data_IF_058995655568
#
_entry.id   IF_058995655568
#
_cell.length_a   1.000
_cell.length_b   1.000
_cell.length_c   1.000
_cell.angle_alpha   90.00
_cell.angle_beta   90.00
_cell.angle_gamma   90.00
#
_symmetry.space_group_name_H-M   'P 1'
#
loop_
_entity.id
_entity.type
_entity.pdbx_description
1 polymer ?
#
# COMPACT_ATOMS: atom_id res chain seq x y z
N UNK A 1 0.99 -30.01 27.16
CA UNK A 1 1.11 -30.77 28.73
C UNK A 1 2.22 -30.23 29.29
N UNK A 2 3.54 -31.02 29.06
CA UNK A 2 4.77 -30.79 28.87
C UNK A 2 5.56 -29.59 30.13
N UNK A 3 4.98 -28.40 28.57
CA UNK A 3 5.48 -27.08 30.00
C UNK A 3 4.72 -26.21 31.20
N UNK A 4 3.39 -27.12 31.17
CA UNK A 4 2.94 -26.33 32.38
C UNK A 4 3.23 -26.90 33.58
N UNK A 5 4.13 -28.83 33.83
CA UNK A 5 4.72 -29.09 34.50
C UNK A 5 5.82 -28.39 35.47
N UNK A 6 6.67 -28.53 33.71
CA UNK A 6 8.20 -28.05 34.22
C UNK A 6 8.46 -26.53 35.07
N UNK A 7 7.02 -25.85 34.66
CA UNK A 7 6.83 -24.23 35.07
C UNK A 7 6.37 -23.81 36.56
N UNK A 8 5.71 -25.02 36.80
CA UNK A 8 5.13 -24.97 38.11
C UNK A 8 6.31 -25.70 39.33
N UNK A 9 7.03 -26.63 38.81
CA UNK A 9 8.09 -27.03 39.15
C UNK A 9 9.26 -26.22 39.67
N UNK A 10 9.35 -25.26 38.39
CA UNK A 10 10.34 -23.92 38.74
C UNK A 10 10.13 -23.26 39.73
N UNK A 11 8.59 -22.55 39.52
CA UNK A 11 7.87 -22.12 40.30
C UNK A 11 8.39 -21.95 41.76
N UNK A 12 8.70 -23.23 42.21
CA UNK A 12 8.55 -23.62 43.72
C UNK A 12 10.08 -23.33 44.40
N UNK A 13 10.86 -23.25 43.64
CA UNK A 13 11.80 -22.56 43.94
C UNK A 13 12.90 -21.24 43.95
N UNK A 14 11.68 -20.30 43.45
CA UNK A 14 11.82 -18.70 43.56
C UNK A 14 11.54 -18.90 44.94
N UNK A 15 12.26 -18.08 45.53
CA UNK A 15 12.10 -17.36 46.85
C UNK A 15 11.16 -16.33 46.99
N UNK A 16 11.45 -15.51 45.75
CA UNK A 16 10.12 -14.16 46.11
C UNK A 16 9.02 -14.46 46.01
N UNK A 17 7.80 -13.71 46.87
CA UNK A 17 6.56 -14.10 46.97
C UNK A 17 5.95 -13.57 45.33
N UNK A 18 6.84 -12.44 45.16
CA UNK A 18 6.28 -10.94 43.89
C UNK A 18 6.61 -11.88 42.93
N UNK A 19 7.75 -12.45 42.73
CA UNK A 19 8.37 -13.39 41.40
C UNK A 19 7.36 -14.25 40.91
N UNK A 20 6.74 -15.07 41.92
CA UNK A 20 6.00 -16.18 41.79
C UNK A 20 4.95 -15.55 41.06
N UNK A 21 4.05 -14.74 41.73
CA UNK A 21 3.31 -13.77 41.30
C UNK A 21 2.94 -13.10 40.05
N UNK A 22 3.88 -12.41 39.71
CA UNK A 22 4.27 -12.02 38.27
C UNK A 22 4.53 -13.33 37.38
N UNK A 23 5.12 -14.34 37.47
CA UNK A 23 5.34 -15.68 36.69
C UNK A 23 3.86 -16.29 36.66
N UNK A 24 2.85 -16.61 37.62
CA UNK A 24 1.45 -16.79 37.45
C UNK A 24 0.28 -15.44 36.66
N UNK A 25 0.96 -14.64 36.89
CA UNK A 25 0.39 -13.48 36.33
C UNK A 25 0.80 -13.74 34.80
N UNK A 26 1.47 -13.69 34.45
CA UNK A 26 2.62 -14.06 32.90
C UNK A 26 1.66 -15.45 32.10
N UNK A 27 2.03 -16.41 33.27
CA UNK A 27 1.08 -17.33 32.43
C UNK A 27 -0.25 -17.33 32.14
N UNK A 28 -1.09 -16.89 33.08
CA UNK A 28 -2.52 -16.10 33.05
C UNK A 28 -2.75 -15.20 31.20
N UNK A 29 -1.65 -14.53 30.99
CA UNK A 29 -1.66 -13.99 29.87
C UNK A 29 -1.37 -14.31 28.71
N UNK A 30 -0.56 -15.29 28.95
CA UNK A 30 -0.29 -16.05 27.70
C UNK A 30 -1.38 -17.23 27.30
N UNK A 31 -2.12 -17.94 28.02
CA UNK A 31 -3.20 -18.23 27.91
C UNK A 31 -4.33 -17.91 27.88
N UNK A 32 -4.34 -16.56 28.12
CA UNK A 32 -5.51 -15.05 27.41
C UNK A 32 -5.26 -14.90 25.72
N UNK A 33 -3.74 -14.99 26.14
CA UNK A 33 -3.72 -14.85 24.55
C UNK A 33 -3.85 -15.73 23.05
N UNK A 34 -3.33 -16.79 23.62
CA UNK A 34 -3.89 -18.34 22.65
C UNK A 34 -5.33 -18.38 22.90
N UNK A 35 -6.13 -17.88 23.55
CA UNK A 35 -7.99 -18.30 23.46
C UNK A 35 -7.97 -17.12 22.49
N UNK A 36 -7.37 -15.73 22.79
CA UNK A 36 -7.33 -14.54 21.93
C UNK A 36 -7.11 -14.99 19.83
N UNK A 37 -6.35 -15.11 20.54
CA UNK A 37 -5.54 -15.73 18.94
C UNK A 37 -6.51 -17.22 18.02
N UNK A 38 -6.69 -18.06 19.05
CA UNK A 38 -7.92 -18.83 18.67
C UNK A 38 -9.70 -18.63 18.10
N UNK A 39 -9.80 -17.51 19.13
CA UNK A 39 -11.06 -17.04 19.03
C UNK A 39 -11.05 -16.06 17.23
N UNK A 40 -9.82 -15.00 16.94
CA UNK A 40 -9.36 -14.42 15.75
C UNK A 40 -9.33 -15.48 14.74
N UNK A 41 -8.52 -16.75 15.08
CA UNK A 41 -9.05 -17.31 13.78
C UNK A 41 -9.66 -18.19 13.42
N UNK A 42 -10.64 -18.58 14.41
CA UNK A 42 -12.08 -19.12 14.34
C UNK A 42 -12.73 -17.71 13.57
N UNK A 43 -12.99 -16.59 14.01
CA UNK A 43 -13.64 -15.66 12.84
C UNK A 43 -13.24 -15.54 12.00
N UNK A 44 -12.32 -15.69 11.56
CA UNK A 44 -11.46 -15.06 10.05
C UNK A 44 -11.89 -16.58 9.16
N UNK A 45 -11.86 -17.86 9.75
CA UNK A 45 -12.24 -18.78 9.30
C UNK A 45 -13.89 -19.06 8.91
N UNK A 46 -14.32 -18.55 9.44
CA UNK A 46 -16.35 -18.17 9.61
C UNK A 46 -16.52 -17.00 8.77
N UNK A 47 -15.65 -16.04 8.72
CA UNK A 47 -15.84 -14.98 7.65
C UNK A 47 -15.62 -15.61 5.97
N UNK A 48 -14.30 -16.18 6.14
CA UNK A 48 -13.94 -17.08 5.00
C UNK A 48 -14.37 -17.97 3.90
N UNK A 49 -15.49 -19.10 5.12
CA UNK A 49 -16.51 -19.67 4.48
C UNK A 49 -18.09 -19.07 4.13
N UNK A 50 -18.51 -18.10 4.87
CA UNK A 50 -19.42 -17.45 4.49
C UNK A 50 -19.64 -15.73 3.93
N UNK A 51 -19.01 -15.64 3.49
CA UNK A 51 -18.82 -14.29 2.32
C UNK A 51 -17.80 -14.24 1.95
N UNK A 52 -18.15 -13.67 0.92
CA UNK A 52 -16.47 -13.42 -0.45
C UNK A 52 -16.40 -12.22 0.11
N UNK A 53 -15.01 -12.00 -0.12
CA UNK A 53 -14.46 -10.38 0.23
C UNK A 53 -15.46 -8.98 -0.77
N UNK A 54 -15.60 -9.50 -2.15
CA UNK A 54 -16.34 -8.81 -2.71
C UNK A 54 -17.37 -8.10 -2.31
N UNK A 55 -18.31 -9.19 -1.45
CA UNK A 55 -19.38 -9.08 -1.27
C UNK A 55 -19.57 -8.04 -0.34
N UNK A 56 -18.52 -7.79 0.59
CA UNK A 56 -18.56 -6.40 1.52
C UNK A 56 -19.07 -4.84 1.71
N UNK A 57 -19.92 -4.90 2.23
CA UNK A 57 -20.47 -3.64 1.95
C UNK A 57 -19.14 -2.24 2.04
N UNK A 58 -19.14 -1.26 1.55
CA UNK A 58 -18.37 -0.13 1.56
C UNK A 58 -18.67 0.30 3.04
N UNK A 59 -17.06 0.86 4.18
CA UNK A 59 -16.86 0.73 4.96
C UNK A 59 -18.27 2.36 5.23
N UNK A 60 -18.49 2.77 6.46
CA UNK A 60 -18.96 3.55 7.34
C UNK A 60 -18.16 4.79 8.12
N UNK A 61 -18.69 5.45 8.61
CA UNK A 61 -18.33 6.87 9.44
C UNK A 61 -16.91 7.24 9.21
N UNK A 62 -16.26 7.66 10.09
CA UNK A 62 -14.82 8.56 9.85
C UNK A 62 -14.12 7.68 8.59
N UNK A 63 -13.77 6.47 8.28
CA UNK A 63 -13.19 5.93 7.36
C UNK A 63 -13.66 5.80 6.20
N UNK A 64 -14.69 5.66 5.67
CA UNK A 64 -15.96 6.06 4.89
C UNK A 64 -15.57 7.79 4.39
N UNK A 65 -15.67 8.49 5.32
CA UNK A 65 -15.25 10.09 5.10
C UNK A 65 -14.19 10.62 4.51
N UNK A 66 -13.14 9.97 5.19
CA UNK A 66 -11.36 9.99 4.42
C UNK A 66 -11.32 9.84 2.89
N UNK A 67 -12.19 8.37 2.69
CA UNK A 67 -12.05 7.79 1.30
C UNK A 67 -12.76 8.75 0.44
N UNK A 68 -13.55 9.17 0.80
CA UNK A 68 -14.69 10.56 0.38
C UNK A 68 -13.92 11.97 -0.39
N UNK A 69 -12.92 12.10 1.02
CA UNK A 69 -12.27 13.04 1.08
C UNK A 69 -11.10 13.00 -0.42
N UNK A 70 -10.24 11.51 -0.06
CA UNK A 70 -9.15 11.25 -1.10
C UNK A 70 -9.92 11.71 -2.47
N UNK A 71 -11.03 11.16 -2.91
CA UNK A 71 -11.53 11.29 -4.62
C UNK A 71 -11.34 12.60 -4.81
N UNK A 72 -11.99 13.49 -4.20
CA UNK A 72 -11.62 15.10 -4.58
C UNK A 72 -10.18 14.96 -5.56
N UNK A 73 -9.32 14.81 -4.78
CA UNK A 73 -7.96 14.90 -5.00
C UNK A 73 -7.78 14.03 -6.01
N UNK A 74 -7.95 12.98 -6.30
CA UNK A 74 -8.16 12.45 -7.90
C UNK A 74 -9.14 12.65 -8.91
N UNK A 75 -10.07 13.20 -8.36
CA UNK A 75 -10.42 13.84 -9.39
C UNK A 75 -9.71 15.25 -10.28
N UNK A 76 -9.48 15.85 -9.54
CA UNK A 76 -8.62 16.96 -9.84
C UNK A 76 -6.76 16.49 -10.16
N UNK A 77 -6.48 15.14 -9.57
CA UNK A 77 -5.29 15.14 -10.60
C UNK A 77 -5.39 14.45 -11.92
N UNK A 78 -6.37 13.62 -11.93
CA UNK A 78 -6.70 13.04 -13.55
C UNK A 78 -7.43 14.07 -14.51
N UNK A 79 -7.92 14.66 -14.20
CA UNK A 79 -7.81 16.18 -14.71
C UNK A 79 -6.77 17.03 -15.13
N UNK A 80 -5.93 16.86 -14.29
CA UNK A 80 -4.89 17.33 -14.21
C UNK A 80 -3.89 16.40 -15.97
N UNK A 81 -3.71 15.15 -15.31
CA UNK A 81 -3.11 14.31 -16.07
C UNK A 81 -3.59 14.52 -17.54
N UNK A 82 -4.65 14.33 -17.79
CA UNK A 82 -5.98 14.30 -19.12
C UNK A 82 -5.49 15.47 -20.01
N UNK A 83 -5.48 16.67 -18.89
CA UNK A 83 -5.32 18.19 -20.02
C UNK A 83 -3.86 18.18 -20.39
N UNK A 84 -2.88 17.22 -19.80
CA UNK A 84 -1.57 17.73 -19.94
C UNK A 84 -1.51 16.67 -21.20
N UNK A 85 -2.10 15.78 -21.06
CA UNK A 85 -1.50 14.33 -21.93
C UNK A 85 -0.46 13.44 -21.33
N UNK A 86 -0.71 13.53 -19.62
CA UNK A 86 -0.10 12.76 -19.17
C UNK A 86 -0.58 11.46 -18.89
N UNK A 87 0.15 9.99 -18.81
CA UNK A 87 -0.81 8.82 -18.33
C UNK A 87 -0.42 8.77 -16.72
N UNK A 88 -1.86 8.18 -16.38
CA UNK A 88 -1.62 7.77 -15.04
C UNK A 88 -3.01 6.16 -14.15
N UNK A 89 -2.70 5.49 -13.61
CA UNK A 89 -3.42 4.45 -13.37
C UNK A 89 -3.81 4.31 -11.63
N UNK A 90 -4.78 3.38 -11.41
CA UNK A 90 -4.62 3.22 -10.06
C UNK A 90 -3.72 1.98 -9.88
N UNK A 91 -3.03 2.31 -8.57
CA UNK A 91 -2.71 0.69 -8.57
C UNK A 91 -2.36 0.05 -7.01
N UNK A 92 -2.09 -1.04 -6.68
CA UNK A 92 -2.16 -1.36 -6.01
C UNK A 92 -3.55 -1.62 -4.74
N UNK A 93 -4.05 -0.85 -3.77
CA UNK A 93 -5.36 -1.53 -2.72
C UNK A 93 -6.02 -0.76 -3.80
N UNK A 94 -5.81 0.35 -4.15
CA UNK A 94 -7.06 1.04 -5.19
C UNK A 94 -7.09 0.38 -6.43
N UNK A 95 -6.13 -0.16 -7.29
CA UNK A 95 -6.28 -1.04 -8.13
C UNK A 95 -7.61 -2.51 -7.91
N UNK A 96 -7.19 -3.01 -6.64
CA UNK A 96 -7.62 -4.09 -6.25
C UNK A 96 -9.19 -3.99 -6.15
N UNK A 97 -9.70 -2.58 -5.60
CA UNK A 97 -10.78 -1.85 -4.97
C UNK A 97 -11.56 -1.52 -5.93
N UNK A 98 -10.81 -1.20 -7.40
CA UNK A 98 -11.53 -1.07 -8.40
C UNK A 98 -12.31 -2.47 -9.23
N UNK A 99 -11.06 -3.19 -9.01
CA UNK A 99 -11.38 -4.59 -9.64
C UNK A 99 -12.20 -5.28 -9.08
N UNK A 100 -12.52 -5.46 -7.57
CA UNK A 100 -13.56 -5.77 -6.96
C UNK A 100 -14.32 -5.70 -6.11
N UNK A 101 -14.64 -4.30 -5.76
CA UNK A 101 -15.57 -3.43 -5.17
C UNK A 101 -16.05 -2.45 -5.83
N UNK A 102 -15.47 -2.11 -7.14
CA UNK A 102 -16.15 -0.54 -7.51
C UNK A 102 -15.62 0.63 -7.10
N UNK A 103 -14.59 0.74 -6.08
CA UNK A 103 -14.41 1.34 -5.11
C UNK A 103 -13.54 1.16 -4.11
N UNK A 104 -13.26 1.93 -3.03
CA UNK A 104 -12.21 1.21 -1.85
C UNK A 104 -12.77 0.01 -1.45
N UNK A 105 -11.39 -0.94 -1.01
CA UNK A 105 -11.76 -2.00 -0.19
C UNK A 105 -12.05 -1.57 0.94
N UNK A 106 -12.98 -2.09 1.80
CA UNK A 106 -13.75 -1.32 2.43
C UNK A 106 -12.82 -1.18 4.03
N UNK A 107 -11.82 -1.81 4.52
CA UNK A 107 -11.09 -1.68 4.99
C UNK A 107 -9.84 -0.80 4.90
N UNK A 108 -9.57 -0.05 3.40
CA UNK A 108 -8.41 0.78 3.15
C UNK A 108 -8.83 1.98 3.32
N UNK A 109 -8.08 2.95 3.53
CA UNK A 109 -8.06 4.30 4.06
C UNK A 109 -7.16 5.16 2.98
N UNK A 110 -6.03 4.83 2.42
CA UNK A 110 -5.42 5.13 1.70
C UNK A 110 -5.68 5.25 0.00
N UNK A 111 -4.75 5.46 -0.90
CA UNK A 111 -5.21 5.78 -2.51
C UNK A 111 -4.34 5.86 -3.32
N UNK A 112 -3.97 5.00 -4.12
CA UNK A 112 -2.60 4.48 -4.38
C UNK A 112 -2.51 4.99 -6.47
N UNK A 113 -2.32 5.85 -6.91
CA UNK A 113 -2.14 5.97 -8.14
C UNK A 113 -0.04 5.55 -8.93
N UNK A 114 -0.21 5.60 -9.82
CA UNK A 114 0.89 5.36 -10.39
C UNK A 114 1.27 6.34 -11.80
N UNK A 115 2.41 6.90 -11.77
CA UNK A 115 2.96 7.57 -13.31
C UNK A 115 4.19 7.04 -13.83
N UNK A 116 4.44 7.48 -14.92
CA UNK A 116 5.78 7.37 -15.79
C UNK A 116 6.64 8.20 -14.80
N UNK A 117 7.95 7.57 -14.44
CA UNK A 117 8.85 7.90 -13.52
C UNK A 117 9.32 9.57 -14.24
N UNK A 118 9.68 9.16 -16.11
CA UNK A 118 9.80 10.60 -16.98
C UNK A 118 9.19 11.78 -16.77
N UNK A 119 7.66 11.62 -16.47
CA UNK A 119 6.60 12.18 -16.13
C UNK A 119 6.58 13.38 -15.08
N UNK A 120 6.80 12.42 -14.30
CA UNK A 120 6.98 13.00 -12.63
C UNK A 120 7.59 14.50 -12.35
N UNK A 121 8.62 14.70 -12.67
CA UNK A 121 8.75 16.48 -12.23
C UNK A 121 8.18 17.43 -13.27
N UNK A 122 7.38 16.82 -14.28
CA UNK A 122 6.37 17.74 -14.64
C UNK A 122 4.97 18.19 -14.33
N UNK A 123 4.68 16.70 -13.65
CA UNK A 123 3.12 16.54 -13.23
C UNK A 123 4.02 17.50 -11.31
N UNK A 124 4.76 17.25 -10.71
CA UNK A 124 5.12 18.08 -9.52
C UNK A 124 5.34 19.67 -9.49
N UNK A 125 5.57 20.02 -10.86
CA UNK A 125 5.71 21.62 -11.58
C UNK A 125 4.67 21.86 -11.70
N UNK A 126 3.21 21.02 -12.03
CA UNK A 126 1.40 21.34 -12.83
C UNK A 126 1.02 21.32 -10.93
N UNK A 127 1.26 20.54 -10.36
CA UNK A 127 0.77 20.50 -9.01
C UNK A 127 1.10 21.59 -7.95
N UNK A 128 2.48 21.97 -8.00
CA UNK A 128 2.90 23.40 -7.28
C UNK A 128 2.04 24.83 -7.90
N UNK A 129 2.14 24.69 -9.35
CA UNK A 129 2.02 25.60 -9.96
C UNK A 129 0.01 25.98 -9.53
N UNK A 130 -0.49 24.57 -9.52
CA UNK A 130 -2.05 24.65 -8.67
C UNK A 130 -1.93 24.75 -7.58
N UNK A 131 -0.64 25.25 -6.73
CA UNK A 131 -1.09 25.59 -5.30
C UNK A 131 -1.87 24.16 -4.56
N UNK A 132 -0.75 23.37 -4.99
CA UNK A 132 -1.34 21.60 -4.35
C UNK A 132 -0.24 21.62 -3.59
N UNK A 133 -0.26 21.49 -1.96
CA UNK A 133 0.61 20.97 -1.27
C UNK A 133 1.05 19.84 -1.57
N UNK A 134 2.20 19.02 -1.47
CA UNK A 134 3.19 18.07 -1.66
C UNK A 134 3.70 17.45 -0.50
N UNK A 135 4.15 16.52 0.10
CA UNK A 135 4.61 16.08 1.24
C UNK A 135 5.75 15.04 0.33
N UNK A 136 7.08 15.31 0.68
CA UNK A 136 8.36 14.12 -0.24
C UNK A 136 9.06 13.80 0.99
N UNK A 137 10.05 12.90 1.10
CA UNK A 137 11.10 12.57 2.21
C UNK A 137 12.47 13.31 1.32
N UNK A 138 12.87 13.89 2.01
CA UNK A 138 14.26 13.87 1.46
C UNK A 138 15.06 12.99 0.90
N UNK A 139 15.30 13.23 -0.56
CA UNK A 139 15.85 12.16 -1.59
C UNK A 139 15.04 11.33 -1.94
N UNK A 140 13.73 11.44 -1.74
CA UNK A 140 12.30 10.64 -2.30
C UNK A 140 12.52 10.86 -4.18
N UNK A 141 12.17 9.95 -4.99
CA UNK A 141 12.19 10.14 -6.35
C UNK A 141 11.79 9.00 -6.76
N UNK A 142 11.07 7.88 -6.60
CA UNK A 142 9.79 6.72 -6.64
C UNK A 142 8.47 7.27 -6.24
N UNK A 143 8.32 7.78 -5.48
CA UNK A 143 7.16 8.45 -4.81
C UNK A 143 7.07 9.65 -4.71
N UNK A 144 5.70 10.38 -4.71
CA UNK A 144 5.55 12.06 -3.90
C UNK A 144 3.82 11.63 -3.39
N UNK A 145 3.94 12.31 -2.77
CA UNK A 145 2.34 12.76 -2.03
C UNK A 145 1.50 14.00 -2.16
N UNK A 146 0.41 13.82 -2.81
CA UNK A 146 -0.62 15.02 -2.54
C UNK A 146 -1.29 15.26 -0.80
N UNK A 147 -1.27 16.30 -0.43
CA UNK A 147 -1.51 16.16 1.01
C UNK A 147 -2.99 16.49 0.79
N UNK A 148 -4.30 15.86 1.62
CA UNK A 148 -5.78 15.74 0.98
C UNK A 148 -5.89 17.00 2.18
N UNK A 149 -5.48 16.46 3.38
CA UNK A 149 -6.00 17.14 4.75
C UNK A 149 -4.94 17.10 5.54
N UNK A 150 -4.56 18.05 6.66
CA UNK A 150 -3.71 18.22 7.67
C UNK A 150 -4.99 18.60 8.66
N UNK A 151 -4.87 17.64 9.63
CA UNK A 151 -5.69 17.64 10.94
C UNK A 151 -4.50 17.52 11.95
N UNK A 152 -4.88 18.03 13.70
CA UNK A 152 -3.75 17.95 14.74
C UNK A 152 -3.23 16.43 14.26
N UNK A 153 -2.11 16.27 14.62
CA UNK A 153 -1.40 15.17 14.42
C UNK A 153 -1.49 13.95 13.21
N UNK A 154 -2.39 13.97 12.44
CA UNK A 154 -2.98 13.51 11.58
C UNK A 154 -2.50 14.36 10.17
N UNK A 155 -2.02 13.17 8.85
CA UNK A 155 -2.21 14.10 7.33
C UNK A 155 -3.18 12.89 6.90
N UNK A 156 -3.39 13.66 5.90
CA UNK A 156 -4.21 12.21 4.53
C UNK A 156 -3.62 12.35 3.15
N UNK A 157 -3.06 11.96 2.72
CA UNK A 157 -2.23 11.56 1.50
C UNK A 157 -3.32 10.66 -0.03
N UNK A 158 -2.73 11.36 -0.63
CA UNK A 158 -2.30 10.76 -1.97
C UNK A 158 -1.62 10.04 -2.18
N UNK A 159 -1.04 9.15 -2.10
CA UNK A 159 0.40 8.79 -2.92
C UNK A 159 0.32 8.18 -4.33
N UNK A 160 1.36 9.06 -4.95
CA UNK A 160 1.92 8.63 -6.12
C UNK A 160 2.77 8.21 -6.42
N UNK A 161 3.04 6.75 -6.88
CA UNK A 161 4.16 5.89 -7.64
C UNK A 161 4.48 6.26 -8.87
N UNK A 162 6.26 6.38 -8.93
CA UNK A 162 6.69 7.07 -10.24
C UNK A 162 7.16 5.71 -10.45
N UNK A 163 6.98 4.76 -11.64
CA UNK A 163 7.63 3.93 -12.19
C UNK A 163 8.54 3.89 -13.41
N UNK A 164 9.49 3.24 -13.53
CA UNK A 164 10.89 3.59 -14.26
C UNK A 164 11.31 2.28 -15.36
N UNK A 165 10.90 2.51 -16.62
CA UNK A 165 10.94 1.74 -17.66
C UNK A 165 12.47 1.77 -17.84
N UNK A 166 12.57 0.34 -18.47
CA UNK A 166 14.14 -0.40 -18.59
C UNK A 166 13.95 -1.19 -19.82
N UNK A 167 14.40 -0.32 -20.90
CA UNK A 167 14.12 -0.75 -22.17
C UNK A 167 15.58 -1.71 -22.99
N UNK A 168 15.04 -2.49 -24.07
CA UNK A 168 15.83 -3.29 -24.62
C UNK A 168 16.58 -4.55 -23.40
N UNK A 169 15.99 -5.07 -22.99
CA UNK A 169 16.40 -6.14 -22.12
C UNK A 169 15.61 -7.87 -22.76
N UNK A 170 16.42 -8.50 -22.14
CA UNK A 170 16.09 -9.85 -22.68
C UNK A 170 15.63 -10.81 -21.49
N UNK A 171 14.79 -11.89 -21.28
CA UNK A 171 14.42 -12.31 -20.15
C UNK A 171 15.03 -12.53 -18.97
N UNK A 172 16.55 -12.90 -19.28
CA UNK A 172 17.71 -13.00 -18.16
C UNK A 172 17.60 -12.13 -17.37
N UNK A 173 17.80 -10.84 -18.30
CA UNK A 173 17.96 -9.85 -17.67
C UNK A 173 17.11 -8.94 -16.48
N UNK A 174 15.97 -9.27 -16.54
CA UNK A 174 14.40 -9.44 -15.74
C UNK A 174 14.74 -10.11 -14.63
N UNK A 175 15.34 -11.21 -14.39
CA UNK A 175 15.54 -12.17 -13.25
C UNK A 175 16.95 -11.23 -12.15
N UNK A 176 18.09 -10.93 -13.06
CA UNK A 176 18.75 -9.91 -12.60
C UNK A 176 18.67 -8.87 -11.92
N UNK A 177 17.29 -8.15 -12.42
CA UNK A 177 17.17 -6.40 -12.56
C UNK A 177 15.85 -6.77 -10.80
N UNK A 178 15.49 -7.93 -10.53
CA UNK A 178 14.48 -8.38 -9.84
C UNK A 178 15.72 -9.09 -8.15
N UNK A 179 16.26 -9.40 -8.92
CA UNK A 179 17.56 -10.50 -8.22
C UNK A 179 18.57 -9.12 -7.03
N UNK A 180 18.78 -8.15 -8.12
CA UNK A 180 19.35 -6.67 -7.40
C UNK A 180 18.39 -6.06 -6.66
N UNK A 181 17.18 -5.72 -7.09
CA UNK A 181 16.11 -5.09 -6.29
C UNK A 181 15.91 -5.65 -4.86
N UNK A 182 15.69 -6.99 -4.92
CA UNK A 182 15.42 -7.81 -3.53
C UNK A 182 16.33 -7.43 -2.86
N UNK A 183 17.71 -7.98 -3.18
CA UNK A 183 19.10 -7.38 -2.17
C UNK A 183 19.28 -6.22 -1.81
N UNK A 184 18.62 -5.42 -2.84
CA UNK A 184 18.91 -3.49 -2.43
C UNK A 184 18.13 -3.49 -0.86
N UNK A 185 16.55 -4.15 -1.19
CA UNK A 185 15.55 -4.00 -0.24
C UNK A 185 15.83 -4.33 0.88
N UNK A 186 16.60 -5.44 1.13
CA UNK A 186 17.35 -6.18 2.30
C UNK A 186 18.17 -5.64 2.95
N UNK A 187 19.04 -4.67 2.17
CA UNK A 187 20.67 -4.30 2.84
C UNK A 187 19.96 -2.63 3.54
N UNK A 188 18.94 -2.30 2.50
CA UNK A 188 18.65 -0.48 3.02
C UNK A 188 16.79 -0.11 3.10
N UNK A 189 16.62 -0.80 4.49
CA UNK A 189 15.23 -0.62 4.34
C UNK A 189 14.30 0.90 4.51
N UNK A 190 15.13 1.91 4.33
CA UNK A 190 15.11 3.44 4.44
C UNK A 190 15.34 4.16 3.22
N UNK A 191 14.26 5.15 2.93
CA UNK A 191 15.21 5.65 1.70
C UNK A 191 16.08 6.45 2.11
N UNK A 192 17.18 6.31 0.66
CA UNK A 192 18.05 7.07 0.47
C UNK A 192 18.36 7.42 -0.76
N UNK A 193 19.15 8.31 -0.80
CA UNK A 193 19.64 8.94 -1.68
C UNK A 193 20.52 8.32 -2.59
N UNK A 194 21.79 8.01 -1.61
CA UNK A 194 22.57 7.04 -2.63
C UNK A 194 22.48 5.94 -2.82
N UNK A 195 21.20 5.16 -2.03
CA UNK A 195 20.62 4.16 -2.62
C UNK A 195 20.00 4.20 -3.98
N UNK A 196 18.58 5.15 -3.84
CA UNK A 196 18.34 5.25 -5.84
C UNK A 196 19.19 6.01 -6.56
N UNK A 197 20.55 6.51 -6.67
CA UNK A 197 21.45 6.50 -7.41
C UNK A 197 22.17 5.22 -7.70
N UNK A 198 21.80 4.37 -6.62
CA UNK A 198 23.06 3.31 -7.23
C UNK A 198 21.65 2.31 -8.02
N UNK A 199 20.53 2.18 -7.53
CA UNK A 199 19.34 1.69 -8.40
C UNK A 199 19.83 1.98 -10.06
N UNK A 200 19.33 3.98 -10.05
CA UNK A 200 19.09 4.19 -11.34
C UNK A 200 20.37 4.15 -12.22
N UNK A 201 21.50 3.89 -11.83
CA UNK A 201 22.72 3.64 -12.00
C UNK A 201 22.82 1.95 -12.50
N UNK A 202 22.17 1.34 -11.89
CA UNK A 202 22.35 -0.27 -12.25
C UNK A 202 21.33 -0.70 -13.10
N UNK A 203 20.47 -0.17 -13.16
CA UNK A 203 18.75 0.02 -14.61
C UNK A 203 19.51 0.37 -15.42
N UNK A 204 20.51 1.57 -15.33
CA UNK A 204 21.39 2.58 -16.50
C UNK A 204 21.66 1.63 -17.32
N UNK A 205 22.67 0.94 -16.52
CA UNK A 205 23.24 0.15 -17.50
C UNK A 205 23.15 -1.43 -17.72
N UNK A 206 22.06 -1.78 -16.99
CA UNK A 206 20.67 -2.40 -17.99
C UNK A 206 20.56 -2.26 -19.29
N UNK A 207 19.53 -1.13 -19.60
CA UNK A 207 19.13 -0.79 -20.59
C UNK A 207 20.64 -0.75 -21.92
N UNK A 208 21.60 -0.01 -20.73
CA UNK A 208 22.80 -0.13 -22.28
C UNK A 208 23.43 -1.11 -23.10
N UNK A 209 22.87 -2.63 -22.35
CA UNK A 209 23.75 -3.83 -22.66
C UNK A 209 22.76 -4.53 -24.08
N UNK A 210 21.57 -3.38 -24.16
CA UNK A 210 21.05 -3.95 -25.48
C UNK A 210 20.95 -5.43 -26.11
N UNK A 211 20.30 -6.16 -24.90
CA UNK A 211 20.69 -7.41 -24.63
C UNK A 211 19.41 -8.33 -25.71
N UNK A 212 18.21 -7.45 -25.49
CA UNK A 212 17.14 -7.72 -26.34
C UNK A 212 15.88 -6.32 -26.64
N UNK A 213 14.41 -6.62 -26.84
CA UNK A 213 13.69 -5.72 -27.25
C UNK A 213 12.50 -5.54 -25.69
N UNK A 214 12.55 -6.29 -24.57
CA UNK A 214 11.66 -6.27 -23.79
C UNK A 214 11.54 -4.45 -23.17
N UNK A 215 10.75 -4.00 -22.80
CA UNK A 215 10.46 -3.29 -22.17
C UNK A 215 10.30 -3.78 -20.65
N UNK A 216 10.34 -3.64 -19.25
CA UNK A 216 10.17 -3.77 -18.51
C UNK A 216 10.24 -1.87 -17.09
N UNK A 217 8.77 -2.05 -16.69
CA UNK A 217 8.61 -1.06 -15.56
C UNK A 217 9.03 -1.78 -14.66
N UNK A 218 9.69 -1.03 -13.64
CA UNK A 218 10.30 -1.11 -12.30
C UNK A 218 8.81 -0.17 -11.33
N UNK A 219 8.75 -0.82 -10.43
CA UNK A 219 7.62 -0.02 -9.47
C UNK A 219 7.82 0.98 -8.55
N UNK A 220 9.26 1.02 -8.46
CA UNK A 220 9.78 1.96 -7.17
C UNK A 220 11.20 1.78 -7.04
N UNK A 221 11.82 3.08 -7.73
CA UNK A 221 13.24 3.34 -7.81
C UNK A 221 14.08 3.94 -6.16
N UNK A 222 13.01 3.90 -5.39
CA UNK A 222 13.19 3.88 -4.12
C UNK A 222 12.58 2.81 -3.07
N UNK A 223 12.61 2.43 -2.00
CA UNK A 223 12.45 1.11 -1.16
C UNK A 223 10.52 1.81 -0.68
N UNK A 224 9.52 2.20 -1.38
CA UNK A 224 8.38 2.99 -1.28
C UNK A 224 7.89 1.74 -1.32
N UNK A 225 7.92 0.58 -1.80
CA UNK A 225 7.78 -0.85 -2.27
C UNK A 225 7.92 -2.04 -2.01
N UNK A 226 7.36 -2.57 -1.05
CA UNK A 226 8.29 -3.77 -0.44
C UNK A 226 6.73 -4.58 -0.27
N UNK A 227 5.78 -4.62 -1.15
CA UNK A 227 4.36 -5.50 -0.57
C UNK A 227 4.73 -6.87 -1.78
N UNK A 228 5.29 -6.29 -3.32
CA UNK A 228 5.38 -7.11 -4.42
C UNK A 228 5.82 -8.08 -4.52
N UNK A 229 5.37 -9.74 -5.00
CA UNK A 229 6.33 -10.13 -5.43
C UNK A 229 7.52 -10.76 -6.23
N UNK A 230 7.10 -9.25 -7.15
CA UNK A 230 8.14 -8.45 -8.31
C UNK A 230 7.87 -7.28 -8.36
N UNK A 231 9.56 -6.69 -8.61
CA UNK A 231 9.76 -5.30 -8.82
C UNK A 231 9.37 -4.79 -9.78
N UNK A 232 9.47 -5.63 -11.04
CA UNK A 232 8.69 -5.33 -12.41
C UNK A 232 7.55 -5.45 -12.88
N UNK A 233 7.17 -4.88 -13.84
CA UNK A 233 6.02 -5.12 -14.61
C UNK A 233 6.50 -5.06 -16.36
N UNK A 234 6.09 -6.00 -17.12
CA UNK A 234 6.19 -6.30 -18.30
C UNK A 234 5.11 -4.83 -18.82
N UNK A 235 5.68 -4.71 -19.80
CA UNK A 235 5.12 -3.20 -20.72
C UNK A 235 4.06 -3.47 -20.94
N UNK A 236 3.79 -4.64 -21.51
CA UNK A 236 2.39 -5.54 -21.90
C UNK A 236 1.44 -5.71 -21.17
N UNK A 237 1.47 -5.96 -20.11
CA UNK A 237 1.19 -6.07 -18.72
C UNK A 237 0.32 -4.69 -18.42
N UNK A 238 0.97 -3.61 -18.27
CA UNK A 238 0.36 -2.02 -17.74
C UNK A 238 -0.45 -1.29 -19.11
N UNK A 239 0.25 -1.91 -20.43
CA UNK A 239 -0.07 -0.89 -21.39
C UNK A 239 -0.49 -1.43 -22.70
N UNK A 240 -1.99 -1.33 -23.39
CA UNK A 240 -2.01 -0.24 -23.44
C UNK A 240 -2.86 0.12 -22.00
N UNK A 241 -3.54 1.18 -21.37
CA UNK A 241 -4.04 1.30 -20.19
C UNK A 241 -5.71 0.69 -20.24
N UNK A 242 -6.13 0.98 -19.77
CA UNK A 242 -8.07 0.24 -19.70
C UNK A 242 -8.67 1.38 -18.77
N UNK A 243 -10.06 1.17 -18.47
CA UNK A 243 -10.49 1.38 -17.56
C UNK A 243 -11.09 0.68 -16.70
N UNK A 244 -11.67 0.96 -15.72
CA UNK A 244 -12.51 0.30 -14.58
C UNK A 244 -13.06 1.33 -13.82
N UNK A 245 -14.51 1.08 -13.06
CA UNK A 245 -15.21 2.22 -12.56
C UNK A 245 -14.75 1.80 -11.06
N UNK A 246 -14.11 2.93 -10.40
CA UNK A 246 -14.23 3.39 -9.21
C UNK A 246 -14.69 4.63 -8.59
N UNK A 247 -15.42 4.22 -7.76
CA UNK A 247 -16.75 5.22 -6.91
C UNK A 247 -17.28 6.05 -7.86
N UNK A 248 -17.70 5.65 -8.67
CA UNK A 248 -18.91 6.13 -9.87
C UNK A 248 -17.86 7.07 -10.87
N UNK A 249 -16.43 6.77 -10.46
CA UNK A 249 -15.51 7.47 -12.00
C UNK A 249 -14.92 6.33 -12.76
N UNK A 250 -14.99 6.19 -13.75
CA UNK A 250 -14.00 5.61 -14.88
C UNK A 250 -12.42 5.82 -15.04
N UNK A 251 -11.80 5.31 -14.42
CA UNK A 251 -10.07 5.20 -14.05
C UNK A 251 -9.57 4.51 -14.82
N UNK A 252 -8.58 5.24 -14.69
CA UNK A 252 -7.50 4.36 -15.54
C UNK A 252 -6.59 3.41 -15.07
N UNK A 253 -6.69 2.04 -15.93
CA UNK A 253 -5.72 1.19 -15.05
C UNK A 253 -5.12 0.09 -15.60
N UNK A 254 -3.74 -0.72 -15.40
CA UNK A 254 -3.29 -1.81 -16.38
C UNK A 254 -4.11 -2.43 -17.52
N UNK A 255 -3.72 -2.53 -18.61
CA UNK A 255 -4.59 -2.93 -19.44
C UNK A 255 -4.55 -4.76 -19.29
N UNK A 256 -3.90 -5.41 -18.37
CA UNK A 256 -3.83 -6.56 -17.85
C UNK A 256 -4.18 -6.63 -16.53
N UNK A 257 -5.38 -5.79 -15.84
CA UNK A 257 -5.43 -5.70 -15.05
C UNK A 257 -5.61 -7.03 -13.83
N UNK A 258 -6.07 -7.95 -14.27
CA UNK A 258 -6.10 -9.03 -13.68
C UNK A 258 -4.62 -9.95 -13.53
N UNK A 259 -3.84 -9.74 -14.34
CA UNK A 259 -2.56 -10.15 -14.31
C UNK A 259 -1.38 -9.69 -13.70
N UNK A 260 -2.20 -8.44 -13.90
CA UNK A 260 -0.78 -7.11 -12.63
C UNK A 260 -1.23 -7.89 -11.26
N UNK A 261 -2.85 -7.73 -10.67
CA UNK A 261 -3.43 -8.07 -9.21
C UNK A 261 -2.94 -9.34 -9.31
N UNK A 262 -2.69 -10.41 -9.94
CA UNK A 262 -2.25 -12.33 -9.71
C UNK A 262 -0.95 -11.76 -9.35
N UNK A 263 0.08 -10.76 -9.76
CA UNK A 263 1.40 -10.97 -9.18
C UNK A 263 1.45 -10.47 -8.54
N UNK A 264 0.76 -9.62 -7.60
CA UNK A 264 0.57 -8.64 -6.29
C UNK A 264 0.06 -9.30 -5.09
N UNK A 265 -0.77 -10.03 -5.28
CA UNK A 265 -1.86 -10.71 -4.60
C UNK A 265 -2.07 -12.01 -4.83
N UNK A 266 -1.63 -12.44 -5.62
CA UNK A 266 -2.44 -14.02 -5.84
C UNK A 266 -3.47 -13.79 -6.26
N UNK A 267 -4.38 -15.03 -5.57
CA UNK A 267 -5.80 -15.13 -5.99
C UNK A 267 -6.29 -13.92 -5.44
N UNK A 268 -6.22 -12.42 -5.86
CA UNK A 268 -6.70 -11.20 -5.56
C UNK A 268 -8.29 -11.58 -5.18
N UNK A 269 -9.10 -11.81 -5.63
CA UNK A 269 -10.42 -12.12 -5.27
C UNK A 269 -11.12 -13.25 -3.83
N UNK A 270 -9.99 -14.22 -3.31
CA UNK A 270 -9.98 -14.40 -1.89
C UNK A 270 -9.75 -13.64 -0.87
N UNK A 271 -9.67 -14.05 0.17
CA UNK A 271 -9.18 -13.43 1.68
C UNK A 271 -7.95 -13.28 1.66
N UNK A 272 -7.30 -12.16 2.09
CA UNK A 272 -6.04 -12.28 1.98
C UNK A 272 -5.37 -13.14 3.51
N UNK A 273 -4.44 -13.93 3.57
CA UNK A 273 -3.71 -14.72 4.72
C UNK A 273 -3.98 -13.72 6.27
N UNK A 274 -3.78 -12.30 5.97
CA UNK A 274 -4.08 -11.23 6.70
C UNK A 274 -4.93 -10.25 6.08
N UNK A 275 -5.95 -9.87 7.58
CA UNK A 275 -6.03 -8.28 7.14
C UNK A 275 -5.36 -7.15 7.47
N UNK A 276 -3.89 -6.38 7.10
CA UNK A 276 -3.71 -5.72 7.28
C UNK A 276 -4.17 -4.38 7.30
N UNK A 277 -4.81 -3.65 8.30
CA UNK A 277 -5.30 -2.11 8.15
C UNK A 277 -4.21 -1.29 8.80
N UNK A 278 -3.94 0.21 8.42
CA UNK A 278 -3.00 1.52 8.74
C UNK A 278 -3.51 1.38 9.81
N UNK A 279 -4.91 1.30 10.15
CA UNK A 279 -5.61 1.52 11.54
C UNK A 279 -5.53 2.74 11.76
N UNK A 280 -5.35 3.86 10.42
CA UNK A 280 -4.90 5.42 10.84
C UNK A 280 -6.48 6.04 11.63
N UNK A 281 -7.98 5.49 10.97
CA UNK A 281 -8.27 5.88 12.38
C UNK A 281 -8.48 5.74 13.94
N UNK A 282 -7.98 4.32 14.21
CA UNK A 282 -7.75 3.86 15.13
C UNK A 282 -6.37 4.63 16.05
N UNK A 283 -5.24 4.99 15.31
CA UNK A 283 -4.62 6.40 15.65
C UNK A 283 -4.59 7.37 15.88
N UNK A 284 -5.72 8.26 15.26
CA UNK A 284 -6.08 9.65 15.29
C UNK A 284 -6.85 9.77 16.72
N UNK A 285 -6.14 11.16 16.93
CA UNK A 285 -6.37 11.92 17.98
C UNK A 285 -7.65 12.45 18.16
N UNK A 286 -8.74 12.08 19.61
CA UNK A 286 -9.83 12.42 19.60
C UNK A 286 -10.24 13.91 19.03
N UNK A 287 -9.22 14.85 18.61
CA UNK A 287 -9.54 16.26 18.33
C UNK A 287 -9.50 16.51 16.55
N UNK A 288 -8.39 15.34 15.65
CA UNK A 288 -8.48 15.04 14.60
C UNK A 288 -10.02 14.25 14.09
N UNK A 289 -10.27 13.30 15.18
CA UNK A 289 -11.45 12.92 14.86
C UNK A 289 -12.62 13.67 15.10
N UNK A 290 -12.94 14.51 15.81
CA UNK A 290 -13.89 15.92 15.80
C UNK A 290 -13.40 16.73 14.74
N UNK A 291 -12.29 17.13 14.22
CA UNK A 291 -12.40 18.06 12.72
C UNK A 291 -12.69 17.75 11.73
N UNK A 292 -12.11 16.02 11.09
CA UNK A 292 -12.61 15.31 10.20
C UNK A 292 -14.07 15.07 10.32
N UNK A 293 -14.64 14.96 10.92
CA UNK A 293 -16.04 14.38 11.61
C UNK A 293 -16.93 15.89 10.96
N UNK A 294 -16.37 17.00 11.45
CA UNK A 294 -17.32 18.66 11.11
C UNK A 294 -17.12 18.76 9.70
N UNK A 295 -15.81 18.57 8.77
CA UNK A 295 -15.31 18.55 7.79
C UNK A 295 -16.91 17.78 6.51
N UNK A 296 -16.79 16.19 7.16
CA UNK A 296 -17.59 15.74 6.24
C UNK A 296 -19.41 16.00 6.67
N UNK A 297 -19.28 16.44 7.91
CA UNK A 297 -20.79 17.36 8.03
C UNK A 297 -21.12 18.77 7.31
N UNK A 298 -19.66 19.41 6.89
CA UNK A 298 -20.41 20.46 6.38
C UNK A 298 -20.20 20.40 4.91
N UNK A 299 -19.70 19.15 4.71
CA UNK A 299 -19.98 18.35 2.95
C UNK A 299 -20.80 17.62 2.88
N UNK A 300 -22.05 17.33 3.50
CA UNK A 300 -22.95 16.79 3.19
C UNK A 300 -22.41 15.01 2.79
N UNK A 301 -21.33 14.28 3.70
CA UNK A 301 -20.59 13.20 3.69
C UNK A 301 -20.82 11.95 4.60
N UNK A 302 -22.48 12.11 5.14
CA UNK A 302 -22.71 11.01 5.49
C UNK A 302 -24.23 10.40 5.00
#
# INVERSE_FOLDING_TARGET
>A
MKGRFLSNLLSLFIPSKQLRHRIRKWKGFETDYDRLRQDVDFIKAALRYSMYPADCPPTQGIVRGLQLLIMDKVKFFAELCEKNGIEYWLDFGTLLGAARHKGFVPWDEDLDLAVRYEDRERILQLLRDNNVELEMHKGETGMFRIVVLKAKGYTLHLDVFAYKAVKNLDSSQRYEIEKFMADMLRKNPIFNTKYQQKVLGYLGDMENRKAGSETLYVRSVDTSVTCCKHMTVPEDVLFPLTTLEFEGMSCKVPGKYAEYLCDIYGDFMQWPPSITTNNVAGRMSNESRREITRLMVERNMF
#
